data_IF_699541941364
#
_entry.id   IF_699541941364
#
_cell.length_a   1.000
_cell.length_b   1.000
_cell.length_c   1.000
_cell.angle_alpha   90.00
_cell.angle_beta   90.00
_cell.angle_gamma   90.00
#
_symmetry.space_group_name_H-M   'P 1'
#
loop_
_entity.id
_entity.type
_entity.pdbx_description
1 polymer ?
#
# COMPACT_ATOMS: atom_id res chain seq x y z
N UNK A 1 9.45 -25.35 -9.14
CA UNK A 1 10.98 -25.55 -9.54
C UNK A 1 11.74 -24.85 -8.24
N UNK A 2 12.32 -25.43 -7.96
CA UNK A 2 13.94 -25.36 -7.15
C UNK A 2 14.88 -24.40 -7.83
N UNK A 3 15.14 -23.36 -7.69
CA UNK A 3 16.43 -22.76 -7.98
C UNK A 3 17.29 -23.03 -6.59
N UNK A 4 18.43 -23.61 -6.88
CA UNK A 4 19.62 -23.77 -6.09
C UNK A 4 20.51 -22.86 -7.19
N UNK A 5 20.94 -21.72 -5.78
CA UNK A 5 22.02 -20.97 -6.26
C UNK A 5 23.20 -21.16 -5.87
N UNK A 6 24.30 -21.71 -6.62
CA UNK A 6 25.52 -21.90 -6.51
C UNK A 6 26.63 -20.31 -7.37
N UNK A 7 26.82 -19.54 -6.11
CA UNK A 7 27.65 -18.69 -6.44
C UNK A 7 29.46 -18.77 -6.29
N UNK A 8 29.57 -19.17 -7.68
CA UNK A 8 31.16 -18.48 -7.92
C UNK A 8 31.48 -17.34 -7.51
N UNK A 9 31.88 -16.44 -6.98
CA UNK A 9 32.33 -14.68 -7.14
C UNK A 9 33.88 -14.40 -8.44
N UNK A 10 34.15 -13.78 -9.00
CA UNK A 10 35.10 -13.46 -10.06
C UNK A 10 35.71 -12.62 -9.06
N UNK A 11 37.26 -12.85 -8.89
CA UNK A 11 38.71 -12.43 -9.05
C UNK A 11 38.27 -11.03 -8.43
N UNK A 12 38.86 -10.68 -7.36
CA UNK A 12 40.15 -9.44 -6.82
C UNK A 12 39.98 -8.43 -7.04
N UNK A 13 39.81 -7.72 -5.76
CA UNK A 13 40.49 -6.33 -5.33
C UNK A 13 41.50 -6.83 -4.19
N UNK A 14 42.96 -6.92 -4.51
CA UNK A 14 43.61 -6.85 -2.91
C UNK A 14 43.75 -5.22 -2.34
N UNK A 15 43.17 -5.24 -1.13
CA UNK A 15 43.87 -4.72 0.28
C UNK A 15 44.56 -5.14 1.10
N UNK A 16 45.94 -5.36 0.66
CA UNK A 16 46.71 -5.61 1.22
C UNK A 16 47.17 -4.52 2.40
N UNK A 17 46.53 -4.71 3.84
CA UNK A 17 47.15 -4.03 5.36
C UNK A 17 47.87 -5.05 6.24
N UNK A 18 48.84 -4.58 6.83
CA UNK A 18 49.79 -5.22 7.36
C UNK A 18 49.79 -5.61 9.06
N UNK A 19 50.41 -6.76 9.56
CA UNK A 19 49.86 -7.06 10.95
C UNK A 19 50.34 -6.43 12.04
N UNK A 20 49.88 -6.22 13.18
CA UNK A 20 50.51 -6.28 14.69
C UNK A 20 49.29 -6.98 15.15
N UNK A 21 49.10 -7.52 16.63
CA UNK A 21 48.77 -8.70 16.93
C UNK A 21 47.58 -8.24 18.25
N UNK A 22 46.81 -7.87 18.36
CA UNK A 22 45.26 -8.33 18.95
C UNK A 22 44.22 -8.91 18.86
N UNK A 23 43.46 -9.55 19.56
CA UNK A 23 42.56 -9.84 19.03
C UNK A 23 41.07 -9.32 18.42
N UNK A 24 40.92 -8.81 17.37
CA UNK A 24 40.35 -7.69 16.11
C UNK A 24 39.28 -8.94 15.56
N UNK A 25 37.92 -9.36 15.65
CA UNK A 25 37.28 -9.85 14.97
C UNK A 25 37.12 -9.15 13.74
N UNK A 26 37.39 -9.22 12.59
CA UNK A 26 37.18 -8.27 11.48
C UNK A 26 35.96 -9.04 11.00
N UNK A 27 34.64 -8.21 11.01
CA UNK A 27 33.53 -8.26 10.54
C UNK A 27 33.67 -8.26 9.04
N UNK A 28 33.67 -8.89 8.08
CA UNK A 28 33.39 -8.34 6.89
C UNK A 28 31.91 -7.76 6.44
N UNK A 29 31.64 -6.70 6.26
CA UNK A 29 30.69 -6.49 5.91
C UNK A 29 29.97 -7.00 4.39
N UNK A 30 29.15 -7.40 4.23
CA UNK A 30 29.28 -7.99 2.77
C UNK A 30 28.09 -6.55 1.74
N UNK A 31 27.92 -6.76 0.49
CA UNK A 31 27.49 -5.49 -0.37
C UNK A 31 25.99 -5.62 -0.38
N UNK A 32 25.41 -4.55 0.21
CA UNK A 32 23.52 -4.93 -0.42
C UNK A 32 22.79 -5.70 0.38
N UNK A 33 22.01 -5.38 0.53
CA UNK A 33 21.32 -6.22 1.70
C UNK A 33 20.27 -7.41 0.31
N UNK A 34 20.94 -8.58 0.90
CA UNK A 34 20.13 -9.70 0.00
C UNK A 34 18.47 -9.79 0.29
N UNK A 35 17.60 -9.30 -0.63
CA UNK A 35 16.10 -9.46 -0.25
C UNK A 35 15.62 -11.06 -0.73
N UNK A 36 14.87 -11.42 0.61
CA UNK A 36 14.17 -12.66 0.34
C UNK A 36 12.51 -12.35 0.69
N UNK A 37 12.37 -13.14 -0.14
CA UNK A 37 10.45 -13.44 -0.06
C UNK A 37 10.42 -14.17 0.86
N UNK A 38 9.72 -14.15 2.15
CA UNK A 38 8.88 -14.91 3.16
C UNK A 38 7.47 -15.63 3.03
N UNK A 39 6.84 -14.75 2.31
CA UNK A 39 5.42 -15.46 2.36
C UNK A 39 4.39 -14.28 2.03
N UNK A 40 3.21 -14.73 1.12
CA UNK A 40 2.29 -13.86 0.73
C UNK A 40 1.30 -14.11 2.11
N UNK A 41 0.24 -12.61 2.97
CA UNK A 41 -0.22 -13.16 4.04
C UNK A 41 -1.57 -12.38 3.85
N UNK A 42 -3.05 -12.71 4.64
CA UNK A 42 -3.78 -11.59 4.26
C UNK A 42 -3.19 -10.43 5.09
N UNK A 43 -3.97 -9.35 5.32
CA UNK A 43 -3.97 -8.33 6.24
C UNK A 43 -4.19 -8.30 6.96
N UNK A 44 -5.18 -9.18 7.43
CA UNK A 44 -5.89 -9.38 9.06
C UNK A 44 -5.41 -10.56 9.78
N UNK A 45 -4.19 -10.31 10.25
CA UNK A 45 -3.67 -11.27 11.46
C UNK A 45 -3.78 -11.57 13.02
N UNK A 46 -4.21 -12.94 13.32
CA UNK A 46 -4.02 -12.29 15.08
C UNK A 46 -2.81 -12.18 15.01
N UNK A 47 -2.80 -11.86 16.93
CA UNK A 47 -1.29 -11.57 17.40
C UNK A 47 -0.77 -12.67 17.64
N UNK A 48 0.39 -12.64 16.91
CA UNK A 48 1.00 -13.99 17.19
C UNK A 48 1.45 -14.78 16.14
N UNK A 49 0.49 -14.88 14.82
CA UNK A 49 0.10 -15.51 13.82
C UNK A 49 1.49 -15.33 13.40
N UNK A 50 1.99 -16.94 13.19
CA UNK A 50 3.22 -16.97 12.09
C UNK A 50 3.01 -16.73 10.41
N UNK A 51 3.63 -15.71 10.29
CA UNK A 51 3.79 -15.12 8.75
C UNK A 51 4.14 -15.83 8.06
N UNK A 52 5.23 -16.89 8.05
CA UNK A 52 6.23 -17.85 7.06
C UNK A 52 7.12 -17.99 7.74
N UNK A 53 7.97 -18.51 7.30
CA UNK A 53 9.39 -19.20 7.99
C UNK A 53 10.77 -19.22 6.37
N UNK A 54 11.85 -18.95 6.97
CA UNK A 54 12.76 -18.96 6.13
C UNK A 54 13.98 -19.81 6.78
N UNK A 55 14.30 -20.91 6.20
CA UNK A 55 15.80 -21.87 6.12
C UNK A 55 17.09 -21.13 5.99
N UNK A 56 17.86 -20.56 6.67
CA UNK A 56 18.81 -19.96 6.65
C UNK A 56 20.46 -21.23 7.08
N UNK A 57 20.48 -22.09 6.20
CA UNK A 57 21.65 -23.34 6.66
C UNK A 57 22.91 -22.37 6.98
N UNK A 58 23.57 -22.91 8.22
CA UNK A 58 24.57 -22.47 8.54
C UNK A 58 24.58 -21.21 9.70
N UNK A 59 23.51 -20.86 9.85
CA UNK A 59 22.75 -19.61 11.13
C UNK A 59 23.51 -20.04 12.51
N UNK A 60 24.20 -19.65 13.11
CA UNK A 60 24.33 -19.57 14.57
C UNK A 60 22.95 -19.54 15.49
N UNK A 61 22.40 -20.09 16.13
CA UNK A 61 21.40 -20.29 17.29
C UNK A 61 21.38 -18.85 17.85
N UNK A 62 20.22 -18.24 17.74
CA UNK A 62 20.17 -16.76 18.27
C UNK A 62 21.24 -15.56 17.78
N UNK A 63 21.07 -16.43 16.55
CA UNK A 63 22.16 -15.10 16.18
C UNK A 63 21.96 -13.62 15.07
N UNK A 64 20.54 -13.85 15.01
CA UNK A 64 20.23 -12.92 14.42
C UNK A 64 20.30 -11.38 15.33
N UNK A 65 20.49 -10.18 14.63
CA UNK A 65 20.59 -9.30 15.09
C UNK A 65 19.82 -8.07 14.07
N UNK A 66 18.75 -7.64 14.80
CA UNK A 66 17.74 -6.89 14.46
C UNK A 66 18.55 -5.10 13.82
N UNK A 67 18.43 -4.56 12.73
CA UNK A 67 18.81 -3.66 12.49
C UNK A 67 17.60 -2.54 12.44
N UNK A 68 17.67 -1.49 13.61
CA UNK A 68 16.39 -0.50 13.91
C UNK A 68 16.02 -0.40 12.31
N UNK A 69 14.89 -0.58 12.31
CA UNK A 69 13.79 -0.13 11.19
C UNK A 69 12.66 0.15 11.16
N UNK A 70 11.92 1.04 10.92
CA UNK A 70 10.37 1.48 10.68
C UNK A 70 9.44 0.29 11.03
N UNK A 71 9.85 -0.52 10.95
CA UNK A 71 8.72 -2.18 10.75
C UNK A 71 9.23 -3.10 11.72
N UNK A 72 10.06 -2.89 12.79
CA UNK A 72 10.75 -3.96 13.53
C UNK A 72 9.51 -4.08 14.66
N UNK A 73 8.69 -3.25 14.74
CA UNK A 73 7.67 -3.39 16.12
C UNK A 73 6.25 -4.03 16.00
N UNK A 74 6.45 -4.12 14.22
CA UNK A 74 4.84 -4.84 13.68
C UNK A 74 5.44 -6.18 14.01
N UNK A 75 6.74 -6.69 13.45
CA UNK A 75 6.92 -8.41 13.10
C UNK A 75 7.88 -8.97 14.32
N UNK A 76 7.81 -10.03 14.75
CA UNK A 76 8.63 -10.85 15.64
C UNK A 76 9.68 -11.96 14.70
N UNK A 77 10.67 -12.04 15.27
CA UNK A 77 10.96 -13.11 14.87
C UNK A 77 11.62 -14.34 15.92
N UNK A 78 11.82 -15.76 15.68
CA UNK A 78 12.30 -17.03 16.56
C UNK A 78 13.01 -17.55 15.60
N UNK A 79 14.11 -17.93 16.17
CA UNK A 79 15.12 -18.84 15.53
C UNK A 79 14.44 -20.01 15.99
N UNK A 80 14.59 -21.18 15.10
CA UNK A 80 14.71 -22.54 15.71
C UNK A 80 15.93 -22.94 14.40
N UNK A 81 16.86 -23.42 15.16
CA UNK A 81 18.26 -23.74 14.70
C UNK A 81 18.21 -23.44 12.90
N UNK A 82 18.48 -22.66 12.76
CA UNK A 82 18.84 -22.26 11.08
C UNK A 82 17.19 -21.85 10.45
N UNK A 83 16.50 -22.07 10.96
CA UNK A 83 15.18 -21.56 10.49
C UNK A 83 14.57 -20.00 11.18
N UNK A 84 14.73 -19.02 10.63
CA UNK A 84 13.41 -17.96 10.88
C UNK A 84 12.15 -17.82 10.69
N UNK A 85 11.38 -18.25 11.51
CA UNK A 85 10.13 -17.91 12.06
C UNK A 85 9.18 -16.46 12.38
N UNK A 86 8.75 -16.61 11.40
CA UNK A 86 8.43 -14.71 10.99
C UNK A 86 6.60 -14.36 12.29
N UNK A 87 6.59 -13.85 12.87
CA UNK A 87 5.20 -13.77 13.46
C UNK A 87 4.35 -12.33 13.78
N UNK A 88 3.27 -12.20 13.82
CA UNK A 88 3.12 -10.83 14.04
C UNK A 88 2.72 -10.04 15.15
N UNK A 89 3.43 -9.07 15.32
CA UNK A 89 2.71 -7.96 16.95
C UNK A 89 1.74 -7.52 16.82
N UNK A 90 1.11 -7.48 18.18
CA UNK A 90 -0.15 -6.95 18.30
C UNK A 90 -0.48 -5.48 17.47
N UNK A 91 0.69 -4.51 16.77
CA UNK A 91 0.89 -3.23 16.06
C UNK A 91 0.65 -3.57 14.44
N UNK A 92 0.89 -5.37 14.32
CA UNK A 92 0.68 -5.11 12.88
C UNK A 92 -0.57 -4.81 12.36
N UNK A 93 -1.68 -5.09 12.54
CA UNK A 93 -3.07 -4.82 11.66
C UNK A 93 -2.99 -3.53 11.66
N UNK A 94 -2.63 -2.35 12.82
CA UNK A 94 -2.57 -1.42 13.04
C UNK A 94 -1.39 -0.58 11.86
N UNK A 95 -0.67 -1.54 11.75
CA UNK A 95 0.44 -0.99 10.69
C UNK A 95 -0.19 -0.92 9.16
N UNK A 96 -0.83 -1.97 9.04
CA UNK A 96 -1.19 -2.15 7.78
C UNK A 96 -2.36 -1.24 7.51
N UNK A 97 -3.43 -1.22 8.07
CA UNK A 97 -3.81 0.15 8.11
C UNK A 97 -4.11 1.50 8.10
N UNK A 98 -2.93 1.42 8.64
CA UNK A 98 -1.91 3.13 8.31
C UNK A 98 -1.48 3.61 7.46
N UNK A 99 -0.14 2.28 7.35
CA UNK A 99 0.70 2.81 6.15
C UNK A 99 -0.04 2.31 4.69
N UNK A 100 -0.92 1.47 4.74
CA UNK A 100 -2.15 1.36 3.31
C UNK A 100 -0.79 0.61 2.53
N UNK A 101 -0.24 -0.51 2.66
CA UNK A 101 0.83 -1.32 1.61
C UNK A 101 1.14 -2.56 1.86
N UNK A 102 0.99 -2.95 0.18
CA UNK A 102 1.44 -4.64 0.02
C UNK A 102 2.64 -5.19 0.60
N UNK A 103 3.31 -4.42 1.53
CA UNK A 103 4.84 -4.65 1.74
C UNK A 103 4.99 -4.35 2.69
N UNK A 104 5.43 -5.58 3.64
CA UNK A 104 6.18 -4.97 5.05
C UNK A 104 7.96 -5.66 5.20
N UNK A 105 8.61 -5.21 4.98
CA UNK A 105 10.25 -5.28 5.03
C UNK A 105 10.85 -5.00 6.47
N UNK A 106 11.47 -6.26 6.59
CA UNK A 106 11.92 -6.06 7.88
C UNK A 106 14.06 -6.49 7.58
N UNK A 107 15.12 -5.20 7.84
CA UNK A 107 16.41 -5.89 8.03
C UNK A 107 16.92 -6.42 8.85
N UNK A 108 17.65 -7.74 8.73
CA UNK A 108 18.41 -8.22 9.78
C UNK A 108 19.95 -8.40 9.09
N UNK A 109 20.74 -8.69 10.74
CA UNK A 109 22.28 -8.83 10.22
C UNK A 109 21.76 -10.74 11.04
N UNK A 110 22.36 -11.51 10.05
CA UNK A 110 22.70 -12.77 10.77
C UNK A 110 23.89 -13.40 10.61
N UNK A 111 24.43 -14.11 11.96
CA UNK A 111 25.59 -14.50 11.62
C UNK A 111 25.49 -16.14 11.15
N UNK A 112 26.81 -16.66 10.81
CA UNK A 112 26.73 -17.62 10.13
C UNK A 112 27.93 -18.67 11.11
N UNK A 113 27.99 -19.60 11.33
CA UNK A 113 29.02 -20.93 11.54
C UNK A 113 30.32 -20.47 11.26
N UNK A 114 30.80 -20.14 10.69
CA UNK A 114 32.26 -19.66 9.48
C UNK A 114 32.16 -18.24 10.08
N UNK A 115 31.55 -17.59 11.20
CA UNK A 115 31.80 -16.22 11.41
C UNK A 115 31.70 -15.32 10.24
N UNK A 116 30.58 -15.52 9.55
CA UNK A 116 30.31 -14.30 7.92
C UNK A 116 29.02 -14.20 8.81
N UNK A 117 29.22 -12.38 8.66
CA UNK A 117 27.86 -11.68 8.66
C UNK A 117 27.24 -11.21 7.41
N UNK A 118 26.28 -11.89 7.30
CA UNK A 118 25.48 -11.07 6.02
C UNK A 118 24.31 -10.34 6.40
N UNK A 119 23.79 -9.21 5.94
CA UNK A 119 22.56 -8.52 5.42
C UNK A 119 21.87 -8.81 4.91
N UNK A 120 20.23 -9.17 5.65
CA UNK A 120 19.17 -9.57 4.72
C UNK A 120 18.18 -8.55 5.00
N UNK A 121 17.14 -8.45 3.58
CA UNK A 121 16.20 -7.30 3.80
C UNK A 121 15.07 -8.78 3.78
N UNK A 122 14.03 -9.04 4.87
CA UNK A 122 13.18 -9.88 4.18
C UNK A 122 11.91 -9.26 3.79
N UNK A 123 11.30 -9.34 2.93
CA UNK A 123 10.08 -9.45 2.53
C UNK A 123 8.37 -9.96 2.28
N UNK A 124 7.76 -9.45 3.25
CA UNK A 124 6.25 -9.76 3.35
C UNK A 124 5.23 -9.55 2.16
N UNK A 125 4.53 -10.20 1.73
CA UNK A 125 3.70 -9.71 0.54
C UNK A 125 2.63 -9.50 1.24
N UNK A 126 1.34 -8.57 1.43
CA UNK A 126 0.15 -8.29 1.91
C UNK A 126 -0.97 -8.26 1.01
N UNK A 127 -1.82 -9.01 1.25
CA UNK A 127 -3.45 -9.66 0.56
C UNK A 127 -4.05 -8.74 1.21
N UNK A 128 -4.46 -7.80 0.17
CA UNK A 128 -5.39 -6.15 0.42
C UNK A 128 -6.63 -7.42 0.38
N UNK A 129 -7.55 -6.93 1.60
CA UNK A 129 -9.41 -7.69 1.70
C UNK A 129 -10.11 -6.34 1.42
N UNK A 130 -10.76 -6.54 0.60
CA UNK A 130 -11.87 -5.14 0.39
C UNK A 130 -12.78 -5.41 1.48
N UNK A 131 -12.98 -4.69 2.71
CA UNK A 131 -13.36 -4.96 3.65
C UNK A 131 -13.46 -2.94 4.25
N UNK A 132 -13.93 -1.93 3.37
CA UNK A 132 -14.11 -0.96 3.48
C UNK A 132 -15.00 -0.31 2.03
N UNK A 133 -16.04 0.14 2.84
CA UNK A 133 -16.64 0.61 1.37
C UNK A 133 -15.97 2.16 0.89
N UNK A 134 -16.29 2.70 -0.34
CA UNK A 134 -16.07 3.88 -0.45
C UNK A 134 -16.56 4.99 -0.34
N UNK A 135 -16.93 5.83 0.60
CA UNK A 135 -17.11 6.58 1.55
C UNK A 135 -16.99 8.54 1.24
N UNK A 136 -18.04 8.64 0.65
CA UNK A 136 -17.65 10.11 0.22
C UNK A 136 -17.72 11.08 1.36
N UNK A 137 -16.68 12.13 1.07
CA UNK A 137 -16.20 13.08 2.29
C UNK A 137 -16.72 13.99 2.84
N UNK A 138 -17.89 13.99 2.12
CA UNK A 138 -18.70 15.48 1.99
C UNK A 138 -19.83 15.55 1.17
N UNK A 139 -21.86 15.87 1.19
CA UNK A 139 -22.72 15.67 0.42
C UNK A 139 -22.79 17.31 -0.51
N UNK A 140 -22.12 17.84 -0.03
CA UNK A 140 -22.03 19.51 -0.49
C UNK A 140 -20.70 19.76 -0.86
N UNK A 141 -20.79 20.36 -2.59
CA UNK A 141 -19.68 20.17 -3.15
C UNK A 141 -19.56 21.51 -3.91
N UNK A 142 -18.09 22.30 -3.63
CA UNK A 142 -18.58 23.64 -4.34
C UNK A 142 -18.58 22.90 -5.82
N UNK A 143 -18.97 24.30 -6.46
CA UNK A 143 -19.09 24.54 -7.94
C UNK A 143 -19.13 25.76 -8.46
N UNK A 144 -18.42 25.33 -9.69
CA UNK A 144 -18.28 26.65 -10.96
C UNK A 144 -19.44 26.44 -11.35
N UNK A 145 -20.10 27.30 -12.34
CA UNK A 145 -20.89 27.35 -13.61
C UNK A 145 -20.01 28.06 -14.48
N UNK A 146 -20.74 27.41 -15.72
CA UNK A 146 -20.32 28.07 -17.48
C UNK A 146 -21.23 27.48 -17.85
N UNK A 147 -21.42 28.95 -18.80
CA UNK A 147 -22.76 28.57 -19.92
C UNK A 147 -21.76 28.77 -21.17
N UNK A 148 -21.58 27.47 -22.19
CA UNK A 148 -21.11 27.05 -23.53
C UNK A 148 -22.22 27.96 -24.49
N UNK A 149 -23.21 28.19 -24.36
CA UNK A 149 -24.11 28.54 -25.30
C UNK A 149 -24.96 26.96 -25.71
N UNK A 150 -24.37 25.82 -25.86
CA UNK A 150 -25.07 24.69 -25.97
C UNK A 150 -25.62 24.16 -24.52
N UNK A 151 -24.95 24.11 -23.68
CA UNK A 151 -24.61 23.38 -21.75
C UNK A 151 -24.20 24.68 -20.75
N UNK A 152 -25.45 24.34 -20.04
CA UNK A 152 -25.40 24.65 -18.64
C UNK A 152 -24.26 23.64 -17.99
N UNK A 153 -22.84 24.22 -17.99
CA UNK A 153 -21.37 23.10 -17.32
C UNK A 153 -21.53 23.71 -15.44
N UNK A 154 -21.50 22.89 -15.08
CA UNK A 154 -21.07 22.61 -13.73
C UNK A 154 -19.93 21.83 -13.24
N UNK A 155 -19.01 22.81 -12.80
CA UNK A 155 -17.94 21.40 -12.78
C UNK A 155 -17.67 21.58 -10.75
N UNK A 156 -17.59 20.57 -10.61
CA UNK A 156 -16.93 20.28 -9.17
C UNK A 156 -16.24 19.17 -8.65
N UNK A 157 -15.49 19.46 -7.76
CA UNK A 157 -14.42 18.22 -7.38
C UNK A 157 -15.53 17.48 -5.87
N UNK A 158 -15.16 16.51 -6.51
CA UNK A 158 -15.74 15.37 -5.25
C UNK A 158 -14.82 14.78 -4.85
N UNK A 159 -14.97 14.16 -3.17
CA UNK A 159 -13.89 13.43 -2.69
C UNK A 159 -14.51 11.96 -1.89
N UNK A 160 -13.67 10.66 -2.55
CA UNK A 160 -13.99 9.40 -2.18
C UNK A 160 -13.11 9.45 -1.44
N UNK A 161 -13.12 8.57 -0.29
CA UNK A 161 -12.06 7.69 0.39
C UNK A 161 -12.44 6.48 0.49
N UNK A 162 -11.22 5.34 0.70
CA UNK A 162 -11.42 3.91 0.34
C UNK A 162 -10.18 3.79 1.25
N UNK A 163 -10.24 2.66 2.54
CA UNK A 163 -9.50 2.57 2.93
C UNK A 163 -8.22 1.34 2.45
N UNK A 164 -8.98 0.62 1.61
CA UNK A 164 -8.29 -0.43 0.90
C UNK A 164 -7.35 0.05 -0.25
N UNK A 165 -6.57 -0.73 -0.93
CA UNK A 165 -5.38 -0.29 -1.32
C UNK A 165 -5.68 -0.96 -2.98
N UNK A 166 -4.82 -0.59 -3.98
CA UNK A 166 -5.12 -1.40 -5.78
C UNK A 166 -6.26 -1.47 -6.19
N UNK A 167 -6.91 -2.23 -6.39
CA UNK A 167 -8.17 -2.86 -7.24
C UNK A 167 -9.27 -2.38 -5.71
N UNK A 168 -9.33 -2.58 -4.79
CA UNK A 168 -10.29 -2.53 -3.50
C UNK A 168 -10.43 -1.13 -3.08
N UNK A 169 -9.15 -0.30 -3.30
CA UNK A 169 -9.95 1.14 -3.41
C UNK A 169 -11.49 1.62 -4.06
N UNK A 170 -11.44 3.28 -3.82
CA UNK A 170 -12.13 3.48 -5.39
C UNK A 170 -11.62 3.54 -6.64
N UNK A 171 -12.56 3.14 -7.76
CA UNK A 171 -12.41 2.78 -8.81
C UNK A 171 -12.69 3.67 -9.99
N UNK A 172 -14.24 4.12 -9.18
CA UNK A 172 -15.03 5.23 -10.12
C UNK A 172 -16.07 5.74 -10.11
N UNK A 173 -16.59 6.64 -10.37
CA UNK A 173 -17.29 7.43 -9.71
C UNK A 173 -18.94 7.80 -11.21
N UNK A 174 -19.74 7.38 -10.76
CA UNK A 174 -21.04 7.49 -11.74
C UNK A 174 -22.10 8.38 -10.84
N UNK A 175 -22.71 8.71 -11.89
CA UNK A 175 -24.00 9.76 -11.79
C UNK A 175 -25.28 9.69 -12.49
N UNK A 176 -26.63 9.35 -11.57
CA UNK A 176 -27.67 8.78 -12.48
C UNK A 176 -28.57 10.14 -11.51
N UNK A 177 -29.39 10.61 -12.43
CA UNK A 177 -30.30 11.66 -12.87
C UNK A 177 -31.79 11.71 -13.80
N UNK A 178 -32.66 11.53 -13.49
CA UNK A 178 -33.83 11.91 -14.12
C UNK A 178 -33.89 13.17 -14.97
N UNK A 179 -32.99 13.71 -15.12
CA UNK A 179 -32.29 14.90 -16.36
C UNK A 179 -31.45 14.35 -17.01
N UNK A 180 -31.52 14.67 -18.44
CA UNK A 180 -30.46 14.32 -19.14
C UNK A 180 -29.08 15.21 -19.20
N UNK A 181 -28.19 14.74 -17.70
CA UNK A 181 -26.38 15.05 -17.22
C UNK A 181 -25.65 14.67 -18.05
N UNK A 182 -24.93 14.96 -19.13
CA UNK A 182 -23.85 14.01 -19.17
C UNK A 182 -22.65 14.61 -18.00
N UNK A 183 -21.55 13.56 -17.69
CA UNK A 183 -20.72 13.63 -16.89
C UNK A 183 -19.51 13.42 -17.66
N UNK A 184 -18.26 14.04 -17.36
CA UNK A 184 -16.92 14.21 -17.74
C UNK A 184 -16.41 14.12 -16.55
N UNK A 185 -15.75 12.88 -16.36
CA UNK A 185 -14.61 12.64 -14.94
C UNK A 185 -13.35 12.60 -14.94
N UNK A 186 -12.61 13.22 -14.40
CA UNK A 186 -11.39 13.42 -14.22
C UNK A 186 -10.31 12.74 -13.35
N UNK A 187 -10.17 11.58 -12.82
CA UNK A 187 -9.54 11.18 -11.44
C UNK A 187 -8.36 12.38 -11.26
N UNK A 188 -8.44 12.91 -9.80
CA UNK A 188 -7.37 13.36 -9.05
C UNK A 188 -6.94 12.45 -8.11
N UNK A 189 -5.30 12.17 -8.95
CA UNK A 189 -4.57 10.88 -7.42
C UNK A 189 -3.77 12.01 -7.30
N UNK A 190 -3.85 12.07 -5.27
CA UNK A 190 -2.64 12.61 -4.09
C UNK A 190 -2.81 11.19 -3.49
N UNK A 191 -1.31 10.93 -2.69
CA UNK A 191 -1.21 9.98 -1.84
C UNK A 191 -1.93 9.68 -0.80
N UNK A 192 -2.50 8.64 -1.05
CA UNK A 192 -3.80 7.82 -0.39
C UNK A 192 -4.49 8.72 -0.40
N UNK A 193 -5.24 9.24 -1.86
CA UNK A 193 -6.96 9.77 -1.56
C UNK A 193 -6.97 9.79 -3.54
N UNK A 194 -7.96 9.29 -3.79
CA UNK A 194 -8.64 9.49 -4.97
C UNK A 194 -9.85 10.89 -4.88
N UNK A 195 -9.33 11.45 -5.84
CA UNK A 195 -10.68 12.69 -5.81
C UNK A 195 -11.20 12.74 -7.34
N UNK A 196 -12.48 13.35 -7.34
CA UNK A 196 -12.26 12.89 -9.17
C UNK A 196 -13.09 14.43 -9.32
N UNK A 197 -12.63 15.18 -10.43
CA UNK A 197 -13.31 16.28 -11.18
C UNK A 197 -14.09 16.01 -11.77
N UNK A 198 -15.38 16.30 -11.45
CA UNK A 198 -16.92 16.27 -12.26
C UNK A 198 -17.10 17.29 -12.99
N UNK A 199 -17.38 17.36 -14.54
CA UNK A 199 -17.91 18.27 -14.88
C UNK A 199 -19.38 17.97 -15.88
N UNK A 200 -20.41 18.33 -15.12
CA UNK A 200 -21.74 18.23 -15.47
C UNK A 200 -22.38 18.63 -16.61
N UNK A 201 -22.10 18.62 -17.42
CA UNK A 201 -23.03 18.94 -18.91
C UNK A 201 -24.74 19.06 -18.97
N UNK A 202 -25.47 20.02 -19.09
CA UNK A 202 -26.52 20.01 -19.09
C UNK A 202 -27.10 20.84 -19.99
N UNK A 203 -27.99 19.98 -21.22
CA UNK A 203 -28.14 20.87 -22.21
C UNK A 203 -29.31 21.56 -21.99
N UNK A 204 -28.88 23.03 -22.71
CA UNK A 204 -29.98 24.25 -22.25
C UNK A 204 -30.69 24.21 -22.72
N UNK A 205 -31.52 22.98 -23.55
CA UNK A 205 -33.05 23.05 -23.59
C UNK A 205 -33.43 22.46 -22.15
N UNK A 206 -33.23 22.19 -21.50
CA UNK A 206 -33.53 21.83 -19.98
C UNK A 206 -34.06 23.52 -19.10
N UNK A 207 -35.30 23.47 -19.06
CA UNK A 207 -35.33 24.66 -17.93
C UNK A 207 -34.76 24.74 -16.63
N UNK A 208 -33.48 25.82 -16.17
CA UNK A 208 -33.00 26.35 -15.05
C UNK A 208 -33.64 25.51 -13.66
N UNK A 209 -35.12 26.10 -14.40
CA UNK A 209 -36.33 25.86 -12.58
C UNK A 209 -36.26 24.35 -12.53
N UNK A 210 -35.62 23.67 -13.99
CA UNK A 210 -35.91 22.03 -13.57
C UNK A 210 -34.91 21.64 -12.48
N UNK A 211 -33.45 22.60 -12.25
CA UNK A 211 -32.32 22.51 -12.00
C UNK A 211 -32.43 22.93 -10.31
N UNK A 212 -33.56 23.07 -10.23
CA UNK A 212 -33.51 23.92 -8.77
C UNK A 212 -33.77 23.14 -7.69
N UNK A 213 -33.46 22.59 -6.92
CA UNK A 213 -33.59 21.52 -6.09
C UNK A 213 -33.58 20.21 -6.45
N UNK A 214 -33.19 19.92 -7.41
CA UNK A 214 -32.82 18.91 -8.32
C UNK A 214 -31.80 17.42 -7.60
N UNK A 215 -32.09 16.81 -7.35
CA UNK A 215 -31.23 15.66 -6.99
C UNK A 215 -30.70 14.85 -7.52
N UNK A 216 -29.07 14.96 -8.53
CA UNK A 216 -28.14 13.65 -8.10
C UNK A 216 -27.96 12.68 -7.42
N UNK A 217 -28.03 11.38 -7.84
CA UNK A 217 -27.45 10.50 -7.45
C UNK A 217 -25.79 9.91 -7.80
N UNK A 218 -24.71 10.55 -6.90
CA UNK A 218 -23.55 10.02 -7.28
C UNK A 218 -23.09 8.43 -6.44
N UNK A 219 -22.64 7.89 -7.30
CA UNK A 219 -22.20 6.16 -6.59
C UNK A 219 -20.84 6.26 -7.06
N UNK A 220 -20.19 5.98 -5.62
CA UNK A 220 -18.64 5.17 -6.02
C UNK A 220 -18.57 4.01 -5.93
N UNK A 221 -17.11 3.08 -7.14
CA UNK A 221 -17.59 1.95 -6.93
C UNK A 221 -15.84 1.69 -6.53
N UNK A 222 -15.48 0.63 -5.91
CA UNK A 222 -14.49 -0.42 -6.06
C UNK A 222 -14.75 -1.56 -6.13
N UNK A 223 -13.69 -2.47 -6.60
CA UNK A 223 -13.57 -4.25 -6.76
C UNK A 223 -15.32 -4.79 -7.24
N UNK A 224 -15.62 -4.63 -5.51
CA UNK A 224 -16.74 -5.49 -5.21
C UNK A 224 -17.74 -4.65 -4.81
N UNK A 225 -17.94 -3.45 -3.99
CA UNK A 225 -18.95 -2.45 -3.22
C UNK A 225 -18.94 -1.22 -4.10
N UNK A 226 -19.97 -1.06 -3.61
CA UNK A 226 -20.60 1.08 -3.81
C UNK A 226 -21.26 1.14 -2.66
N UNK A 227 -21.10 3.17 -2.15
CA UNK A 227 -21.40 3.61 -2.17
C UNK A 227 -22.77 4.85 -2.43
N UNK A 228 -23.34 5.42 -2.34
CA UNK A 228 -23.92 6.59 -2.72
C UNK A 228 -24.86 7.73 -2.00
N UNK A 229 -24.65 8.57 -2.32
CA UNK A 229 -25.05 9.90 -1.83
C UNK A 229 -26.34 10.53 -2.39
N UNK A 230 -26.85 11.22 -2.30
CA UNK A 230 -27.97 12.24 -3.05
C UNK A 230 -27.41 13.56 -2.66
N UNK A 231 -27.03 14.56 -3.83
CA UNK A 231 -26.56 15.80 -3.89
C UNK A 231 -27.36 16.49 -4.70
N UNK A 232 -28.03 17.68 -3.95
CA UNK A 232 -28.93 18.83 -4.61
C UNK A 232 -28.24 19.56 -5.31
N UNK A 233 -28.41 19.70 -6.87
CA UNK A 233 -27.91 20.68 -7.19
C UNK A 233 -28.37 22.28 -6.94
N UNK A 234 -27.72 23.19 -6.94
CA UNK A 234 -27.44 24.17 -6.40
C UNK A 234 -27.40 25.41 -7.27
N UNK A 235 -27.87 25.29 -8.66
CA UNK A 235 -26.89 25.90 -9.46
C UNK A 235 -27.36 27.73 -9.35
N UNK A 236 -26.85 28.66 -8.31
CA UNK A 236 -27.03 29.95 -8.24
C UNK A 236 -25.79 30.59 -8.31
#
# INVERSE_FOLDING_TARGET
MYYSISANPPTSEKLTIMKLPFFATEYVIAPRPVKIFVAQVEELQPTGATLGSVKLPGMVLDAQKLIAGGHDVYIETIDDYGTLIFHTTSLFNTFIATQRTDWLERTMDITFTNGTVTMFNFAIGITDTNNHNPTFARNTFPYKQTDDGCFLVIDTTISVTDDDIGENCVQDVAITSSLPIAVDKTPIWEFGFMGFRLSLRIPNSVPKQNLYNHQIRLTAYDSNSSSSVLVTLQPY
#
